data_IF_463972047427
#
_entry.id   IF_463972047427
#
_cell.length_a   1.000
_cell.length_b   1.000
_cell.length_c   1.000
_cell.angle_alpha   90.00
_cell.angle_beta   90.00
_cell.angle_gamma   90.00
#
_symmetry.space_group_name_H-M   'P 1'
#
loop_
_entity.id
_entity.type
_entity.pdbx_description
1 polymer ?
#
# COMPACT_ATOMS: atom_id res chain seq x y z
N UNK A 1 -39.05 44.33 -34.35
CA UNK A 1 -38.15 45.68 -34.21
C UNK A 1 -36.94 45.32 -34.47
N UNK A 2 -36.67 44.85 -35.44
CA UNK A 2 -36.16 46.95 -36.36
C UNK A 2 -34.88 47.01 -35.42
N UNK A 3 -33.76 46.61 -35.47
CA UNK A 3 -32.61 47.81 -36.19
C UNK A 3 -31.40 47.09 -36.16
N UNK A 4 -31.16 46.57 -37.88
CA UNK A 4 -29.92 47.78 -39.06
C UNK A 4 -28.65 47.52 -38.21
N UNK A 5 -27.51 47.27 -39.42
CA UNK A 5 -27.31 46.91 -40.49
C UNK A 5 -25.62 47.46 -41.21
N UNK A 6 -25.60 46.21 -41.70
CA UNK A 6 -24.08 46.08 -42.83
C UNK A 6 -23.15 44.92 -42.62
N UNK A 7 -22.48 44.60 -44.04
CA UNK A 7 -22.75 44.73 -45.13
C UNK A 7 -22.69 43.34 -45.70
N UNK A 8 -23.35 43.72 -47.03
CA UNK A 8 -24.21 42.21 -47.99
C UNK A 8 -22.92 42.22 -48.85
N UNK A 9 -22.19 41.69 -49.85
CA UNK A 9 -21.77 41.32 -51.45
C UNK A 9 -21.41 40.11 -51.73
N UNK A 10 -21.16 39.16 -52.05
CA UNK A 10 -22.17 38.80 -53.32
C UNK A 10 -21.33 37.57 -53.45
N UNK A 11 -22.82 36.34 -54.20
CA UNK A 11 -22.45 35.30 -54.38
C UNK A 11 -22.24 34.82 -55.91
N UNK A 12 -21.77 34.12 -55.69
CA UNK A 12 -22.31 33.20 -57.41
C UNK A 12 -22.51 33.44 -58.69
N UNK A 13 -21.71 32.63 -59.79
CA UNK A 13 -22.56 32.58 -60.90
C UNK A 13 -20.81 31.42 -61.25
N UNK A 14 -20.83 30.57 -62.62
CA UNK A 14 -21.97 29.53 -62.83
C UNK A 14 -21.18 28.35 -63.86
N UNK A 15 -21.81 27.18 -63.09
CA UNK A 15 -21.31 26.45 -64.17
C UNK A 15 -22.25 26.13 -65.46
N UNK A 16 -21.54 25.50 -66.62
CA UNK A 16 -21.60 23.78 -66.90
C UNK A 16 -21.02 23.60 -67.67
N UNK A 17 -21.16 22.16 -67.96
CA UNK A 17 -20.45 21.50 -69.43
C UNK A 17 -18.86 20.04 -69.06
N UNK A 18 -19.95 19.16 -70.00
CA UNK A 18 -18.87 18.33 -69.47
C UNK A 18 -18.22 17.70 -71.11
N UNK A 19 -16.53 16.85 -70.92
CA UNK A 19 -16.04 16.67 -71.59
C UNK A 19 -15.85 16.84 -73.38
N UNK A 20 -14.61 16.93 -73.26
CA UNK A 20 -13.52 15.33 -74.13
C UNK A 20 -12.32 15.28 -73.65
N UNK A 21 -12.12 13.72 -73.91
CA UNK A 21 -10.76 12.96 -73.81
C UNK A 21 -9.91 13.83 -74.79
N UNK A 22 -8.83 13.97 -75.05
CA UNK A 22 -7.86 13.45 -76.28
C UNK A 22 -6.80 12.98 -75.80
N UNK A 23 -6.28 11.95 -76.53
CA UNK A 23 -5.07 11.41 -77.45
C UNK A 23 -3.53 11.28 -76.80
N UNK A 24 -3.66 10.09 -77.35
CA UNK A 24 -1.81 9.30 -76.67
C UNK A 24 -1.11 9.75 -77.99
N UNK A 25 0.04 10.08 -77.41
CA UNK A 25 1.51 9.95 -77.93
C UNK A 25 3.02 10.51 -77.11
N UNK A 26 3.86 10.41 -77.54
CA UNK A 26 4.92 8.90 -77.75
C UNK A 26 5.66 9.30 -76.04
N UNK A 27 6.32 8.19 -75.56
CA UNK A 27 7.13 8.00 -75.29
C UNK A 27 8.81 8.67 -75.52
N UNK A 28 9.11 9.47 -74.72
CA UNK A 28 10.14 10.00 -74.61
C UNK A 28 11.49 8.76 -73.83
N UNK A 29 12.07 7.71 -74.03
CA UNK A 29 13.24 7.32 -73.83
C UNK A 29 14.55 7.71 -73.25
N UNK A 30 14.41 8.40 -72.23
CA UNK A 30 15.68 9.12 -71.26
C UNK A 30 15.29 9.45 -69.79
N UNK A 31 15.31 8.39 -69.21
CA UNK A 31 15.15 8.91 -67.80
C UNK A 31 14.92 7.18 -67.00
N UNK A 32 16.11 6.92 -65.67
CA UNK A 32 16.29 5.97 -65.50
C UNK A 32 15.12 5.11 -64.18
N UNK A 33 15.43 3.73 -64.65
CA UNK A 33 14.06 2.96 -63.49
C UNK A 33 14.55 3.69 -61.84
N UNK A 34 12.90 4.09 -61.28
CA UNK A 34 13.00 4.19 -60.05
C UNK A 34 12.91 2.30 -59.37
N UNK A 35 13.85 2.33 -58.71
CA UNK A 35 13.71 1.48 -57.66
C UNK A 35 12.58 0.60 -56.70
N UNK A 36 11.89 -0.14 -56.51
CA UNK A 36 10.70 -0.67 -55.64
C UNK A 36 10.78 -0.30 -54.43
N UNK A 37 9.81 0.48 -54.26
CA UNK A 37 9.16 1.12 -52.99
C UNK A 37 8.47 -0.43 -52.07
N UNK A 38 8.66 -0.13 -51.06
CA UNK A 38 8.11 -1.55 -50.40
C UNK A 38 6.53 -1.56 -50.43
N UNK A 39 6.02 -2.80 -50.54
CA UNK A 39 4.60 -3.01 -50.39
C UNK A 39 3.65 -2.38 -49.05
N UNK A 40 1.99 -1.92 -49.79
CA UNK A 40 1.79 -1.17 -48.82
C UNK A 40 0.87 -2.22 -48.46
N UNK A 41 1.20 -2.30 -47.03
CA UNK A 41 -0.21 -4.02 -45.84
C UNK A 41 -1.47 -3.59 -46.32
N UNK A 42 -2.43 -2.69 -47.07
CA UNK A 42 -3.41 -2.70 -47.38
C UNK A 42 -4.17 -3.39 -48.42
N UNK A 43 -4.16 -4.45 -48.43
CA UNK A 43 -5.33 -5.08 -49.38
C UNK A 43 -6.01 -6.34 -48.57
N UNK A 44 -7.04 -6.41 -49.08
CA UNK A 44 -7.74 -7.83 -48.78
C UNK A 44 -7.82 -8.99 -48.95
N UNK A 45 -6.79 -10.28 -48.31
CA UNK A 45 -7.28 -11.65 -49.19
C UNK A 45 -8.48 -12.00 -49.39
N UNK A 46 -9.10 -12.29 -50.60
CA UNK A 46 -10.26 -13.48 -50.38
C UNK A 46 -10.12 -14.64 -49.51
N UNK A 47 -11.65 -14.79 -49.33
CA UNK A 47 -11.79 -16.43 -48.45
C UNK A 47 -12.60 -17.39 -49.23
N UNK A 48 -11.36 -18.39 -48.98
CA UNK A 48 -12.28 -19.82 -50.19
C UNK A 48 -13.43 -20.22 -49.49
N UNK A 49 -14.32 -20.78 -50.51
CA UNK A 49 -15.87 -21.22 -50.39
C UNK A 49 -15.79 -22.74 -49.64
N UNK A 50 -16.69 -23.24 -49.04
CA UNK A 50 -17.41 -24.25 -47.69
C UNK A 50 -17.19 -25.53 -48.69
N UNK A 51 -16.58 -26.15 -47.94
CA UNK A 51 -16.77 -27.77 -48.01
C UNK A 51 -18.24 -28.35 -48.26
N UNK A 52 -18.55 -29.43 -48.77
CA UNK A 52 -20.24 -29.93 -48.64
C UNK A 52 -20.31 -30.92 -47.33
N UNK A 53 -21.42 -30.72 -46.94
CA UNK A 53 -21.96 -32.09 -46.35
C UNK A 53 -22.06 -33.82 -46.36
N UNK A 54 -21.42 -34.11 -45.44
CA UNK A 54 -21.80 -35.85 -45.47
C UNK A 54 -22.54 -36.49 -44.71
N UNK A 55 -23.87 -37.64 -44.76
CA UNK A 55 -25.06 -37.99 -44.03
C UNK A 55 -24.42 -38.71 -42.94
N UNK A 56 -25.49 -38.97 -41.94
CA UNK A 56 -25.30 -39.99 -40.52
C UNK A 56 -25.67 -41.14 -40.67
N UNK A 57 -24.34 -42.01 -40.00
CA UNK A 57 -24.90 -43.50 -39.38
C UNK A 57 -25.41 -43.74 -37.84
N UNK A 58 -26.07 -45.00 -37.55
CA UNK A 58 -27.06 -45.08 -37.02
C UNK A 58 -25.84 -45.39 -35.41
N UNK A 59 -27.34 -45.38 -34.47
CA UNK A 59 -27.03 -45.23 -32.99
C UNK A 59 -27.02 -46.83 -32.55
N UNK A 60 -26.73 -47.28 -32.01
CA UNK A 60 -26.97 -48.46 -30.86
C UNK A 60 -26.47 -47.88 -29.52
N UNK A 61 -27.16 -48.60 -28.32
CA UNK A 61 -27.37 -48.24 -27.07
C UNK A 61 -26.75 -49.16 -26.27
N UNK A 62 -26.32 -48.99 -24.95
CA UNK A 62 -25.23 -49.21 -24.28
C UNK A 62 -25.39 -50.68 -23.29
N UNK A 63 -24.63 -51.35 -22.34
CA UNK A 63 -24.22 -51.67 -21.67
C UNK A 63 -24.57 -53.42 -21.40
N UNK A 64 -23.66 -54.38 -21.57
CA UNK A 64 -23.32 -55.45 -20.50
C UNK A 64 -22.00 -55.64 -19.94
N UNK A 65 -22.69 -56.14 -18.68
CA UNK A 65 -21.49 -56.33 -17.14
C UNK A 65 -20.32 -57.50 -17.51
N UNK A 66 -19.27 -57.28 -16.83
CA UNK A 66 -18.22 -58.58 -16.68
C UNK A 66 -18.55 -59.88 -16.01
N UNK A 67 -17.80 -60.33 -16.55
CA UNK A 67 -18.12 -62.50 -16.53
C UNK A 67 -16.45 -62.37 -15.64
N UNK A 68 -16.63 -63.43 -14.52
CA UNK A 68 -15.99 -63.54 -13.87
C UNK A 68 -14.19 -64.39 -13.96
N UNK A 69 -13.37 -63.67 -13.25
CA UNK A 69 -12.38 -64.34 -13.02
C UNK A 69 -12.81 -65.45 -11.24
N UNK A 70 -11.71 -66.13 -11.69
CA UNK A 70 -11.84 -67.55 -10.56
C UNK A 70 -11.18 -67.11 -9.77
N UNK A 71 -11.93 -68.01 -8.27
CA UNK A 71 -11.48 -68.02 -7.10
C UNK A 71 -10.50 -68.29 -6.66
N UNK A 72 -9.49 -67.54 -5.92
CA UNK A 72 -8.60 -68.08 -4.63
C UNK A 72 -8.73 -68.84 -3.89
N UNK A 73 -8.10 -70.20 -3.59
CA UNK A 73 -8.28 -70.98 -2.91
C UNK A 73 -7.77 -70.34 -1.33
N UNK A 74 -8.50 -70.41 -0.59
CA UNK A 74 -8.63 -70.38 0.86
C UNK A 74 -8.07 -71.38 1.36
N UNK A 75 -6.79 -71.64 1.69
CA UNK A 75 -6.16 -72.58 2.33
C UNK A 75 -6.43 -71.87 3.55
N UNK A 76 -7.56 -73.01 4.28
CA UNK A 76 -8.24 -73.22 5.26
C UNK A 76 -6.71 -73.47 6.62
N UNK A 77 -5.98 -72.40 7.56
CA UNK A 77 -5.37 -72.76 8.63
C UNK A 77 -6.56 -73.33 9.84
N UNK A 78 -6.15 -74.25 10.14
CA UNK A 78 -6.76 -75.19 11.16
C UNK A 78 -6.69 -74.01 12.77
N UNK A 79 -7.92 -73.95 13.00
CA UNK A 79 -7.19 -73.36 14.77
C UNK A 79 -6.56 -74.29 15.86
N UNK A 80 -5.47 -74.17 16.26
CA UNK A 80 -5.05 -74.78 17.44
C UNK A 80 -4.91 -73.98 18.48
N UNK A 81 -5.64 -74.90 19.85
CA UNK A 81 -5.79 -74.07 21.07
C UNK A 81 -7.03 -73.59 21.93
N UNK A 82 -6.87 -74.49 22.73
CA UNK A 82 -8.35 -73.76 23.52
C UNK A 82 -8.72 -72.58 24.25
N UNK A 83 -8.41 -71.17 23.87
CA UNK A 83 -8.56 -70.03 24.41
C UNK A 83 -10.10 -68.85 23.91
N UNK A 84 -10.65 -68.22 24.81
CA UNK A 84 -11.62 -67.81 24.28
C UNK A 84 -11.36 -66.70 23.28
N UNK A 85 -10.74 -66.17 22.92
CA UNK A 85 -10.60 -65.58 21.67
C UNK A 85 -9.84 -66.07 20.86
N UNK A 86 -10.31 -65.57 19.44
CA UNK A 86 -9.79 -65.88 18.30
C UNK A 86 -9.00 -64.86 17.18
N UNK A 87 -7.92 -65.44 16.99
CA UNK A 87 -7.35 -64.68 16.27
C UNK A 87 -6.94 -64.80 14.88
N UNK A 88 -6.74 -64.22 14.37
CA UNK A 88 -6.71 -64.41 12.51
C UNK A 88 -5.56 -63.13 12.29
N UNK A 89 -4.54 -63.26 11.64
CA UNK A 89 -3.70 -62.41 11.25
C UNK A 89 -3.33 -62.47 9.26
N UNK A 90 -3.24 -61.08 8.82
CA UNK A 90 -3.35 -60.96 6.88
C UNK A 90 -2.57 -60.05 6.60
N UNK A 91 -1.93 -60.37 5.86
CA UNK A 91 -0.42 -59.64 5.18
C UNK A 91 -1.01 -58.98 3.96
N UNK A 92 -0.83 -57.56 3.79
CA UNK A 92 -1.19 -57.13 2.64
C UNK A 92 -0.39 -56.46 2.12
N UNK A 93 0.16 -55.98 0.48
CA UNK A 93 -0.12 -56.78 -0.45
C UNK A 93 0.84 -58.30 -0.36
N UNK A 94 0.47 -59.40 -1.10
CA UNK A 94 1.46 -60.71 -1.50
C UNK A 94 0.83 -60.96 -2.73
N UNK A 95 1.64 -61.17 -3.32
CA UNK A 95 3.41 -60.61 -3.36
C UNK A 95 3.42 -59.07 -3.08
N UNK A 96 4.47 -58.81 -2.13
CA UNK A 96 5.24 -57.91 -2.06
C UNK A 96 6.48 -57.18 -2.57
N UNK A 97 6.76 -55.96 -3.28
CA UNK A 97 8.03 -55.96 -3.13
C UNK A 97 9.71 -55.25 -2.28
N UNK A 98 10.35 -55.83 -2.47
CA UNK A 98 11.70 -54.90 -1.54
C UNK A 98 11.19 -53.65 -1.41
N UNK A 99 11.33 -53.56 -0.15
CA UNK A 99 10.96 -51.70 0.57
C UNK A 99 9.32 -51.63 0.70
N UNK A 100 8.58 -51.89 0.08
CA UNK A 100 7.50 -51.71 0.43
C UNK A 100 6.64 -51.67 1.39
N UNK A 101 5.71 -51.01 1.79
CA UNK A 101 4.73 -50.94 3.04
C UNK A 101 3.62 -51.84 2.98
N UNK A 102 4.25 -53.35 4.12
CA UNK A 102 3.45 -54.25 4.56
C UNK A 102 2.24 -53.93 5.71
N UNK A 103 0.87 -54.30 5.39
CA UNK A 103 0.35 -53.84 6.30
C UNK A 103 -0.43 -55.62 7.04
N UNK A 104 0.35 -55.67 8.09
CA UNK A 104 -0.40 -56.97 8.64
C UNK A 104 -1.56 -56.80 9.32
N UNK A 105 -2.89 -57.08 9.54
CA UNK A 105 -3.81 -56.92 10.18
C UNK A 105 -4.19 -58.16 10.88
N UNK A 106 -3.82 -57.88 12.39
CA UNK A 106 -4.34 -59.27 13.64
C UNK A 106 -6.04 -58.82 13.77
N UNK A 107 -6.39 -59.33 13.88
CA UNK A 107 -8.34 -59.27 13.97
C UNK A 107 -8.12 -60.60 15.29
N UNK A 108 -8.41 -59.60 16.48
CA UNK A 108 -8.72 -60.25 17.12
C UNK A 108 -10.16 -60.50 18.04
N UNK A 109 -10.46 -61.70 18.03
CA UNK A 109 -12.04 -61.53 18.22
C UNK A 109 -12.22 -62.10 19.54
N UNK A 110 -13.05 -61.52 20.58
CA UNK A 110 -13.29 -61.71 22.29
C UNK A 110 -14.86 -61.54 22.19
N UNK A 111 -15.12 -62.17 24.01
CA UNK A 111 -16.13 -62.04 24.80
C UNK A 111 -16.29 -60.39 25.23
N UNK A 112 -17.65 -60.57 25.31
CA UNK A 112 -18.31 -59.00 26.21
C UNK A 112 -17.54 -58.77 27.87
N UNK A 113 -16.30 -57.78 28.14
CA UNK A 113 -16.19 -57.63 29.40
C UNK A 113 -14.50 -58.26 29.14
N UNK A 114 -14.17 -58.27 28.13
CA UNK A 114 -12.77 -58.63 28.25
C UNK A 114 -11.86 -57.30 27.64
N UNK A 115 -11.10 -57.02 27.94
CA UNK A 115 -9.59 -55.99 27.12
C UNK A 115 -8.47 -56.72 26.67
N UNK A 116 -8.59 -56.19 25.27
CA UNK A 116 -7.45 -56.30 24.70
C UNK A 116 -6.14 -55.50 24.30
N UNK A 117 -4.71 -55.89 25.12
CA UNK A 117 -3.75 -54.65 24.69
C UNK A 117 -2.27 -55.19 23.72
N UNK A 118 -2.33 -54.64 23.02
CA UNK A 118 -0.80 -54.97 22.51
C UNK A 118 0.36 -54.36 23.14
N UNK A 119 1.42 -55.30 23.05
CA UNK A 119 2.92 -55.17 24.31
C UNK A 119 3.12 -53.93 23.55
N UNK A 120 3.60 -52.30 24.06
CA UNK A 120 4.81 -52.00 24.15
C UNK A 120 5.80 -52.02 23.15
N UNK A 121 6.16 -51.92 22.45
CA UNK A 121 7.74 -52.31 21.66
C UNK A 121 7.84 -53.47 21.12
N UNK A 122 7.02 -54.24 20.90
CA UNK A 122 7.11 -55.28 19.59
C UNK A 122 8.12 -55.50 18.79
N UNK A 123 8.94 -56.09 19.00
CA UNK A 123 10.21 -56.26 17.96
C UNK A 123 9.80 -57.62 17.01
N UNK A 124 9.72 -57.41 15.78
CA UNK A 124 9.25 -58.05 14.51
C UNK A 124 10.44 -58.79 13.68
N UNK A 125 11.87 -58.88 14.30
CA UNK A 125 13.21 -59.27 13.31
C UNK A 125 12.71 -60.14 12.77
N UNK A 126 13.46 -60.29 11.11
CA UNK A 126 13.99 -59.33 10.59
C UNK A 126 13.08 -58.51 9.71
N UNK A 127 12.35 -57.80 10.32
CA UNK A 127 11.03 -57.33 10.10
C UNK A 127 11.26 -56.00 10.77
N UNK A 128 11.00 -54.72 9.86
CA UNK A 128 10.98 -53.82 10.35
C UNK A 128 9.54 -53.29 11.01
N UNK A 129 9.11 -52.97 11.61
CA UNK A 129 7.72 -52.38 12.28
C UNK A 129 8.13 -50.42 12.11
N UNK A 130 7.44 -49.58 10.92
CA UNK A 130 7.10 -48.92 11.09
C UNK A 130 5.87 -47.99 12.07
N UNK A 131 4.74 -48.55 11.74
CA UNK A 131 3.74 -47.70 12.53
C UNK A 131 2.77 -49.34 13.54
N UNK A 132 2.16 -48.99 14.55
CA UNK A 132 1.04 -49.74 15.04
C UNK A 132 -0.12 -49.14 14.85
N UNK A 133 -1.44 -49.29 14.41
CA UNK A 133 -2.75 -48.43 14.28
C UNK A 133 -3.36 -49.71 15.25
N UNK A 134 -4.92 -49.18 15.87
CA UNK A 134 -5.74 -49.90 16.68
C UNK A 134 -6.88 -49.40 16.32
N UNK A 135 -7.92 -50.23 16.02
CA UNK A 135 -9.33 -50.03 16.09
C UNK A 135 -10.10 -49.74 16.80
N UNK A 136 -10.98 -48.59 16.69
CA UNK A 136 -12.68 -49.25 17.74
C UNK A 136 -13.15 -50.47 17.68
N UNK A 137 -13.37 -50.88 18.70
CA UNK A 137 -13.73 -52.69 19.25
C UNK A 137 -15.34 -52.52 18.37
N UNK A 138 -15.25 -53.05 17.59
CA UNK A 138 -16.96 -53.62 16.44
C UNK A 138 -17.56 -54.71 17.19
N UNK A 139 -18.66 -54.66 17.26
CA UNK A 139 -19.45 -55.73 18.09
C UNK A 139 -20.55 -56.84 17.04
N UNK A 140 -19.68 -57.49 17.06
CA UNK A 140 -20.27 -58.41 15.98
C UNK A 140 -21.09 -59.23 16.81
N UNK A 141 -22.47 -59.06 17.25
CA UNK A 141 -23.17 -59.61 17.70
C UNK A 141 -23.36 -60.63 19.08
N UNK A 142 -22.50 -61.35 19.02
CA UNK A 142 -22.00 -63.03 20.54
C UNK A 142 -20.52 -61.94 21.02
N UNK A 143 -19.90 -60.88 20.75
CA UNK A 143 -18.73 -60.86 21.40
C UNK A 143 -18.24 -59.17 20.23
N UNK A 144 -17.21 -59.25 20.96
CA UNK A 144 -16.48 -57.76 20.44
C UNK A 144 -15.11 -58.49 19.28
N UNK A 145 -15.12 -57.36 18.27
CA UNK A 145 -13.74 -57.82 17.18
C UNK A 145 -13.17 -56.27 17.01
N UNK A 146 -11.77 -56.90 17.06
CA UNK A 146 -11.11 -55.52 17.66
C UNK A 146 -9.64 -55.76 16.04
N UNK A 147 -9.51 -54.62 14.94
CA UNK A 147 -8.33 -55.06 14.49
C UNK A 147 -6.92 -54.21 15.17
N UNK A 148 -5.80 -54.68 14.53
CA UNK A 148 -4.80 -53.59 14.92
C UNK A 148 -4.14 -53.98 13.49
N UNK A 149 -3.60 -52.93 13.32
CA UNK A 149 -2.87 -52.85 11.87
C UNK A 149 -1.55 -52.56 12.32
N UNK A 150 -0.51 -53.58 11.78
CA UNK A 150 1.25 -53.28 12.30
C UNK A 150 1.79 -52.93 10.66
N UNK A 151 2.22 -52.02 10.45
CA UNK A 151 3.15 -50.99 8.80
C UNK A 151 4.61 -52.19 9.32
N UNK A 152 4.57 -52.98 8.67
CA UNK A 152 6.23 -53.73 8.75
C UNK A 152 6.71 -53.45 7.15
N UNK A 153 7.75 -53.29 6.93
CA UNK A 153 8.76 -53.49 6.12
C UNK A 153 10.01 -54.29 6.04
N UNK A 154 10.33 -55.20 4.85
CA UNK A 154 11.43 -56.21 4.85
C UNK A 154 12.38 -55.87 3.62
N UNK A 155 13.06 -56.21 3.84
CA UNK A 155 14.31 -55.65 2.98
C UNK A 155 14.69 -56.53 2.00
N UNK A 156 14.94 -58.06 2.39
CA UNK A 156 15.19 -59.39 1.50
C UNK A 156 13.97 -59.86 0.84
N UNK A 157 15.02 -60.26 -0.29
CA UNK A 157 14.01 -60.93 -0.93
C UNK A 157 14.21 -62.36 -1.09
N UNK A 158 12.70 -62.89 -1.69
CA UNK A 158 12.39 -64.38 -0.91
C UNK A 158 11.05 -64.71 -0.51
N UNK A 159 11.22 -65.64 -0.12
CA UNK A 159 9.80 -65.82 0.73
C UNK A 159 10.53 -65.52 2.71
N UNK A 160 9.09 -65.26 3.07
CA UNK A 160 9.51 -64.40 4.48
C UNK A 160 8.51 -64.78 5.29
N UNK A 161 8.42 -64.60 6.50
CA UNK A 161 7.28 -64.60 7.71
C UNK A 161 7.51 -63.67 8.92
N UNK A 162 6.39 -63.42 8.83
CA UNK A 162 5.71 -62.84 10.51
C UNK A 162 6.23 -63.69 11.84
N UNK A 163 6.67 -63.26 12.59
CA UNK A 163 7.14 -64.09 13.54
C UNK A 163 6.14 -64.08 14.58
N UNK A 164 5.37 -65.47 15.14
CA UNK A 164 4.43 -65.57 16.30
C UNK A 164 4.53 -64.21 16.86
N UNK A 165 3.91 -64.15 17.84
CA UNK A 165 4.21 -62.44 19.44
C UNK A 165 3.09 -62.61 19.42
N UNK A 166 2.77 -62.84 21.12
CA UNK A 166 2.11 -62.49 22.34
C UNK A 166 1.03 -61.51 22.10
N UNK A 167 -0.10 -61.59 22.45
CA UNK A 167 -0.78 -60.63 22.18
C UNK A 167 -1.58 -60.64 23.95
N UNK A 168 -1.79 -59.73 24.66
CA UNK A 168 -2.19 -59.54 25.70
C UNK A 168 -3.87 -59.68 26.24
N UNK A 169 -4.66 -60.13 27.23
CA UNK A 169 -5.96 -59.81 27.05
C UNK A 169 -6.22 -60.02 28.96
N UNK A 170 -7.24 -59.03 28.91
CA UNK A 170 -7.58 -59.21 30.45
C UNK A 170 -8.83 -59.72 30.56
N UNK A 171 -9.36 -60.74 31.12
CA UNK A 171 -10.38 -61.44 31.80
C UNK A 171 -11.07 -60.33 32.37
N UNK A 172 -12.75 -60.62 32.81
CA UNK A 172 -13.62 -59.67 33.93
C UNK A 172 -13.08 -60.22 35.52
N UNK A 173 -12.29 -61.02 35.62
CA UNK A 173 -11.86 -61.61 36.64
C UNK A 173 -10.67 -61.06 37.37
N UNK A 174 -9.93 -59.88 36.19
CA UNK A 174 -8.48 -59.51 36.51
C UNK A 174 -7.56 -60.18 35.50
N UNK A 175 -7.51 -61.45 35.82
CA UNK A 175 -6.64 -62.33 34.94
C UNK A 175 -5.73 -61.93 33.74
N UNK A 176 -4.76 -61.42 34.03
CA UNK A 176 -4.29 -61.87 32.42
C UNK A 176 -3.71 -62.79 32.04
N UNK A 177 -4.40 -62.67 30.78
CA UNK A 177 -3.86 -63.97 29.66
C UNK A 177 -3.56 -63.52 28.49
N UNK A 178 -2.38 -64.18 27.67
CA UNK A 178 -1.48 -64.39 26.84
C UNK A 178 -1.94 -65.17 25.67
N UNK A 179 -2.33 -64.39 24.15
CA UNK A 179 -2.17 -65.26 23.06
C UNK A 179 -1.94 -65.28 22.29
N UNK A 180 -1.06 -66.38 21.36
CA UNK A 180 -0.25 -66.20 20.30
C UNK A 180 -0.43 -65.64 19.07
N UNK A 181 -0.44 -64.69 18.26
CA UNK A 181 -0.61 -64.51 16.93
C UNK A 181 0.09 -65.77 16.15
N UNK A 182 -0.52 -65.93 14.78
CA UNK A 182 -0.13 -67.12 14.41
C UNK A 182 0.87 -66.54 13.50
N UNK A 183 2.29 -67.17 13.15
CA UNK A 183 3.35 -66.89 11.99
C UNK A 183 2.29 -67.03 10.35
N UNK A 184 2.63 -65.83 9.66
CA UNK A 184 2.28 -65.92 8.46
C UNK A 184 3.21 -66.11 7.66
N UNK A 185 3.02 -66.44 6.70
CA UNK A 185 4.28 -66.51 5.45
C UNK A 185 3.74 -65.39 4.22
N UNK A 186 4.71 -64.58 3.92
CA UNK A 186 4.55 -63.78 2.19
C UNK A 186 5.88 -63.55 1.39
N UNK A 187 5.67 -63.55 0.60
CA UNK A 187 6.90 -63.35 -0.57
C UNK A 187 6.87 -62.10 -1.35
N UNK A 188 8.38 -61.95 -0.98
CA UNK A 188 9.04 -60.61 -1.56
C UNK A 188 9.90 -60.87 -2.90
N UNK A 189 9.11 -59.92 -4.01
CA UNK A 189 9.49 -60.28 -5.02
C UNK A 189 11.03 -59.28 -5.46
N UNK A 190 11.44 -59.16 -6.07
CA UNK A 190 12.43 -58.12 -6.56
C UNK A 190 12.29 -57.00 -7.44
N UNK A 191 12.02 -55.80 -7.58
CA UNK A 191 11.63 -55.00 -8.41
C UNK A 191 13.05 -54.79 -9.61
N UNK A 192 13.32 -55.87 -9.97
CA UNK A 192 14.41 -55.33 -11.09
C UNK A 192 13.84 -55.37 -12.26
N UNK A 193 13.38 -54.36 -12.56
CA UNK A 193 13.22 -53.83 -14.05
C UNK A 193 14.06 -53.66 -14.80
N UNK A 194 14.88 -54.86 -14.58
CA UNK A 194 15.79 -54.66 -15.89
C UNK A 194 15.04 -55.66 -17.40
N UNK A 195 14.14 -54.61 -17.30
CA UNK A 195 13.88 -55.15 -19.06
C UNK A 195 15.13 -55.23 -19.57
N UNK A 196 15.01 -56.61 -20.60
CA UNK A 196 16.44 -56.72 -21.46
C UNK A 196 16.30 -55.65 -22.15
N UNK A 197 15.43 -55.11 -22.85
CA UNK A 197 15.53 -54.33 -23.72
C UNK A 197 14.03 -52.70 -22.74
N UNK A 198 14.89 -51.82 -21.98
CA UNK A 198 13.98 -50.96 -21.60
C UNK A 198 13.72 -49.67 -23.18
N UNK A 199 12.73 -49.99 -23.16
CA UNK A 199 11.95 -48.92 -24.03
C UNK A 199 12.01 -47.67 -23.49
N UNK A 200 12.36 -46.62 -24.34
CA UNK A 200 12.60 -45.18 -24.02
C UNK A 200 11.03 -44.60 -23.71
N UNK A 201 10.96 -43.91 -22.32
CA UNK A 201 10.10 -43.53 -22.24
C UNK A 201 9.93 -42.20 -23.21
N UNK A 202 8.54 -42.15 -24.32
CA UNK A 202 8.03 -41.10 -24.97
C UNK A 202 8.72 -39.74 -24.39
N UNK A 203 9.10 -39.04 -25.17
CA UNK A 203 8.85 -37.24 -24.81
C UNK A 203 7.71 -36.76 -24.39
N UNK A 204 7.38 -36.28 -23.47
CA UNK A 204 5.88 -35.41 -22.85
C UNK A 204 5.45 -34.95 -24.02
N UNK A 205 4.17 -35.12 -24.18
CA UNK A 205 3.30 -34.48 -25.42
C UNK A 205 3.72 -32.87 -25.39
N UNK A 206 3.68 -32.10 -25.96
CA UNK A 206 4.17 -30.82 -26.51
C UNK A 206 2.22 -30.30 -25.57
N UNK A 207 3.04 -29.33 -24.14
CA UNK A 207 2.38 -28.44 -23.79
C UNK A 207 1.85 -27.41 -24.70
N UNK A 208 0.91 -27.14 -25.26
CA UNK A 208 0.16 -26.06 -26.21
C UNK A 208 -0.63 -25.33 -25.25
N UNK A 209 0.03 -24.39 -24.81
CA UNK A 209 -0.22 -22.92 -24.35
C UNK A 209 -1.10 -22.28 -25.69
N UNK A 210 -2.89 -22.33 -25.15
CA UNK A 210 -3.21 -21.35 -26.57
C UNK A 210 -2.80 -19.99 -26.55
N UNK A 211 -2.29 -19.77 -27.75
CA UNK A 211 -2.12 -18.61 -28.36
C UNK A 211 -2.95 -18.25 -29.17
N UNK A 212 -3.38 -16.44 -29.55
CA UNK A 212 -2.81 -15.71 -28.65
C UNK A 212 -3.43 -16.21 -27.15
N UNK A 213 -2.89 -15.86 -25.92
CA UNK A 213 -3.30 -15.73 -24.71
C UNK A 213 -4.10 -14.56 -24.36
N UNK A 214 -5.04 -14.04 -24.79
CA UNK A 214 -5.94 -12.71 -24.60
C UNK A 214 -6.28 -12.35 -23.21
N UNK A 215 -6.13 -13.46 -21.98
CA UNK A 215 -5.75 -12.88 -21.07
C UNK A 215 -4.99 -12.64 -20.20
N UNK A 216 -3.97 -13.53 -20.17
CA UNK A 216 -2.71 -12.93 -19.89
C UNK A 216 -2.33 -11.47 -20.77
N UNK A 217 -2.11 -11.70 -21.81
CA UNK A 217 -1.90 -10.32 -22.48
C UNK A 217 -3.15 -8.84 -22.05
N UNK A 218 -4.32 -9.07 -21.80
CA UNK A 218 -4.72 -8.11 -20.97
C UNK A 218 -4.45 -7.69 -19.56
N UNK A 219 -4.20 -8.77 -18.83
CA UNK A 219 -3.51 -8.53 -17.34
C UNK A 219 -2.66 -7.83 -17.06
N UNK A 220 -1.84 -8.10 -18.36
CA UNK A 220 -0.22 -7.54 -18.50
C UNK A 220 -0.84 -5.53 -18.82
N UNK A 221 -1.55 -5.53 -19.48
CA UNK A 221 -2.20 -4.07 -20.03
C UNK A 221 -2.17 -3.78 -18.31
N UNK A 222 -3.52 -3.80 -18.51
CA UNK A 222 -4.26 -3.58 -16.56
C UNK A 222 -2.83 -3.30 -15.63
N UNK A 223 -1.99 -4.21 -15.28
CA UNK A 223 -1.09 -4.75 -14.54
C UNK A 223 0.05 -2.94 -14.99
N UNK A 224 0.39 -3.02 -16.17
CA UNK A 224 0.96 -1.70 -16.47
C UNK A 224 0.54 -0.63 -16.60
N UNK A 225 -0.99 -0.74 -16.55
CA UNK A 225 -1.69 0.61 -16.40
C UNK A 225 -1.63 1.06 -15.12
N UNK A 226 -1.62 0.01 -14.40
CA UNK A 226 -2.06 0.39 -12.66
C UNK A 226 -0.86 0.95 -12.40
N UNK A 227 0.14 0.45 -12.99
CA UNK A 227 1.76 0.81 -12.43
C UNK A 227 2.27 2.27 -12.34
N UNK A 228 1.44 2.63 -13.77
CA UNK A 228 1.61 3.81 -14.50
C UNK A 228 0.69 5.04 -13.77
N UNK A 229 -0.41 4.39 -13.22
CA UNK A 229 -1.45 5.24 -12.72
C UNK A 229 -0.99 5.81 -11.04
N UNK A 230 -1.14 4.78 -10.55
CA UNK A 230 0.18 4.32 -9.19
C UNK A 230 1.72 5.85 -9.24
N UNK A 231 2.17 5.53 -10.07
CA UNK A 231 3.97 6.31 -9.86
C UNK A 231 2.94 7.79 -10.69
N UNK A 232 2.21 8.23 -11.62
CA UNK A 232 1.49 9.32 -11.86
C UNK A 232 0.87 10.09 -10.07
N UNK A 233 -0.29 9.49 -10.04
CA UNK A 233 -0.84 9.30 -8.16
C UNK A 233 0.30 9.77 -7.37
N UNK A 234 1.15 9.17 -7.52
CA UNK A 234 2.35 9.45 -6.20
C UNK A 234 3.16 10.61 -7.08
N UNK A 235 3.56 10.98 -7.57
CA UNK A 235 4.12 12.30 -8.13
C UNK A 235 3.48 13.46 -7.91
N UNK A 236 2.03 13.46 -8.04
CA UNK A 236 1.17 14.58 -7.62
C UNK A 236 0.87 14.46 -6.04
N UNK A 237 0.81 13.77 -5.46
CA UNK A 237 0.50 13.72 -4.19
C UNK A 237 1.80 14.06 -3.32
N UNK A 238 3.04 13.71 -3.74
CA UNK A 238 4.26 14.67 -3.65
C UNK A 238 4.61 15.85 -3.63
N UNK A 239 4.34 16.22 -4.81
CA UNK A 239 4.10 17.97 -5.28
C UNK A 239 3.27 18.75 -4.38
N UNK A 240 2.03 17.92 -4.16
CA UNK A 240 0.82 18.84 -3.65
C UNK A 240 1.57 18.84 -2.25
N UNK A 241 2.10 17.58 -1.66
CA UNK A 241 2.40 17.70 0.01
C UNK A 241 3.73 18.98 -0.21
N UNK A 242 4.54 18.84 -1.14
CA UNK A 242 5.57 19.99 -1.42
C UNK A 242 5.14 21.32 -1.69
N UNK A 243 3.78 21.63 -1.45
CA UNK A 243 3.40 22.94 -1.92
C UNK A 243 4.18 23.74 -0.52
N UNK A 244 4.34 24.97 -0.78
CA UNK A 244 5.15 25.82 0.50
C UNK A 244 3.44 26.33 1.38
N UNK A 245 3.05 26.03 2.28
CA UNK A 245 2.24 26.61 3.47
C UNK A 245 2.40 28.00 2.86
N UNK A 246 1.27 28.73 2.86
CA UNK A 246 1.04 30.55 3.07
C UNK A 246 1.65 30.43 4.39
N UNK A 247 2.63 31.62 4.81
CA UNK A 247 3.49 31.52 5.58
C UNK A 247 3.07 33.04 6.08
N UNK A 248 1.56 32.85 6.61
CA UNK A 248 0.84 34.16 7.08
C UNK A 248 2.28 34.87 8.08
N UNK A 249 2.68 36.02 7.17
CA UNK A 249 3.70 36.82 8.00
C UNK A 249 2.28 37.80 9.00
N UNK A 250 2.81 37.86 10.51
CA UNK A 250 1.87 38.68 11.13
C UNK A 250 1.92 40.39 10.03
N UNK A 251 0.98 41.06 10.70
CA UNK A 251 0.70 42.50 10.06
C UNK A 251 1.85 43.42 10.04
N UNK A 252 2.99 43.92 9.25
CA UNK A 252 3.89 45.11 9.48
C UNK A 252 3.98 45.79 10.70
N UNK A 253 4.47 45.96 11.16
CA UNK A 253 4.52 46.57 12.62
C UNK A 253 4.18 48.41 11.96
N UNK A 254 3.25 49.08 12.72
CA UNK A 254 2.70 50.34 12.68
C UNK A 254 4.04 51.35 12.49
N UNK A 255 4.35 52.17 11.32
CA UNK A 255 5.38 52.74 11.39
C UNK A 255 5.89 53.41 12.43
N UNK A 256 4.50 54.13 13.13
CA UNK A 256 4.77 55.20 14.41
C UNK A 256 5.41 54.76 15.60
N UNK A 257 5.10 53.20 15.88
CA UNK A 257 5.78 52.39 16.60
C UNK A 257 7.52 52.70 16.04
N UNK A 258 7.81 52.24 15.37
CA UNK A 258 8.83 51.58 14.54
C UNK A 258 9.74 52.91 14.67
N UNK A 259 9.15 53.95 14.58
CA UNK A 259 10.43 55.56 14.71
C UNK A 259 10.12 55.94 16.05
N UNK A 260 8.83 55.92 16.53
CA UNK A 260 9.28 56.27 18.29
C UNK A 260 10.02 55.58 19.44
N UNK A 261 10.54 54.01 19.08
CA UNK A 261 11.16 53.37 19.08
C UNK A 261 12.78 53.48 18.96
N UNK A 262 12.46 53.86 17.44
CA UNK A 262 14.11 54.66 17.40
C UNK A 262 14.54 55.83 18.04
N UNK A 263 14.10 56.72 17.71
CA UNK A 263 13.53 57.69 18.73
C UNK A 263 14.62 57.53 19.77
N UNK A 264 13.57 56.76 20.48
CA UNK A 264 13.71 56.26 22.32
C UNK A 264 15.22 55.70 22.36
N UNK A 265 15.78 54.82 21.57
CA UNK A 265 17.29 54.85 21.12
C UNK A 265 17.90 55.12 20.61
N UNK A 266 17.88 56.38 19.46
CA UNK A 266 18.62 57.24 19.98
C UNK A 266 19.34 58.23 20.65
N UNK A 267 17.74 58.63 21.68
CA UNK A 267 18.42 59.65 22.81
C UNK A 267 19.00 58.24 23.80
N UNK A 268 18.84 57.25 24.03
CA UNK A 268 19.84 56.33 25.13
C UNK A 268 21.07 56.05 24.05
N UNK A 269 20.88 56.44 23.55
CA UNK A 269 22.55 56.11 22.50
C UNK A 269 23.60 57.54 22.98
N UNK A 270 22.61 58.46 23.06
CA UNK A 270 23.49 59.86 23.83
C UNK A 270 25.17 60.21 23.14
N UNK A 271 24.87 59.91 21.32
CA UNK A 271 25.51 60.43 20.53
C UNK A 271 25.82 61.82 20.73
N UNK A 272 25.29 63.00 21.03
CA UNK A 272 25.22 64.46 21.41
C UNK A 272 26.46 64.42 22.44
N UNK A 273 25.88 64.04 23.59
CA UNK A 273 26.63 63.55 24.66
C UNK A 273 27.85 63.46 24.50
N UNK A 274 28.28 62.33 23.75
CA UNK A 274 29.96 62.07 23.20
C UNK A 274 30.53 63.13 22.31
N UNK A 275 29.92 64.09 21.97
CA UNK A 275 30.14 64.97 20.92
C UNK A 275 30.21 64.56 19.73
N UNK A 276 29.40 63.24 19.28
CA UNK A 276 29.19 62.83 17.88
C UNK A 276 28.03 63.46 17.07
N UNK A 277 27.52 64.84 17.47
CA UNK A 277 26.90 65.17 16.69
C UNK A 277 26.33 64.56 14.86
N UNK A 278 27.35 65.00 14.47
CA UNK A 278 26.71 64.27 13.01
C UNK A 278 26.65 63.20 12.82
N UNK A 279 26.54 61.85 13.72
CA UNK A 279 25.95 60.87 13.62
C UNK A 279 24.67 60.86 14.07
N UNK A 280 24.72 61.39 15.65
CA UNK A 280 23.29 62.31 15.92
C UNK A 280 22.02 62.11 14.65
N UNK A 281 22.78 63.60 14.24
CA UNK A 281 21.30 63.95 13.36
C UNK A 281 21.53 62.99 11.50
N UNK A 282 22.47 62.62 11.71
CA UNK A 282 22.39 61.32 10.67
C UNK A 282 21.18 60.51 10.80
N UNK A 283 20.78 59.70 12.26
CA UNK A 283 20.10 58.98 12.79
C UNK A 283 19.12 60.08 12.91
N UNK A 284 18.84 60.79 12.99
CA UNK A 284 17.43 61.81 13.60
C UNK A 284 16.89 61.83 12.25
N UNK A 285 17.53 62.02 11.26
CA UNK A 285 16.96 62.54 9.67
C UNK A 285 16.62 61.10 9.50
N UNK A 286 16.99 60.04 9.29
CA UNK A 286 16.86 58.64 8.89
C UNK A 286 15.75 58.29 9.52
N UNK A 287 15.82 58.36 10.46
CA UNK A 287 14.31 57.78 11.17
C UNK A 287 13.16 58.68 10.84
N UNK A 288 13.20 59.85 11.54
CA UNK A 288 12.17 60.71 10.49
C UNK A 288 11.77 60.27 8.69
N UNK A 289 12.74 60.56 7.96
CA UNK A 289 12.60 59.94 7.13
C UNK A 289 11.76 58.48 6.25
N UNK A 290 12.49 57.69 7.46
CA UNK A 290 11.64 56.36 7.31
C UNK A 290 10.22 56.42 7.84
N UNK A 291 10.11 57.11 8.57
CA UNK A 291 8.74 57.36 9.25
C UNK A 291 7.92 58.25 8.24
N UNK A 292 8.37 59.03 7.52
CA UNK A 292 7.49 59.72 6.29
C UNK A 292 7.02 58.54 5.44
N UNK A 293 7.62 57.73 4.75
CA UNK A 293 7.63 56.59 3.57
C UNK A 293 6.75 55.31 4.41
N UNK A 294 7.19 55.20 5.79
CA UNK A 294 6.45 53.99 6.05
C UNK A 294 4.93 54.25 6.27
N UNK A 295 4.98 55.52 7.24
CA UNK A 295 3.36 56.24 7.49
C UNK A 295 2.96 56.51 6.35
N UNK A 296 3.01 57.39 5.06
CA UNK A 296 2.56 57.81 3.75
C UNK A 296 2.84 57.73 2.30
N UNK A 297 3.93 56.87 2.21
CA UNK A 297 4.55 55.50 1.27
C UNK A 297 4.85 57.10 0.67
N UNK A 298 5.62 58.06 0.83
CA UNK A 298 7.01 59.40 0.50
C UNK A 298 7.72 58.56 0.16
N UNK A 299 8.20 57.97 -0.82
CA UNK A 299 10.14 57.60 -1.05
C UNK A 299 10.93 58.33 -0.43
N UNK A 300 11.01 58.76 1.07
CA UNK A 300 11.84 60.13 1.40
C UNK A 300 13.50 59.53 2.05
N UNK A 301 13.43 57.76 2.57
CA UNK A 301 15.32 58.21 2.94
C UNK A 301 15.92 58.05 1.10
N UNK A 302 15.57 57.57 -0.28
CA UNK A 302 15.74 58.01 -1.27
C UNK A 302 15.82 59.54 -2.15
N UNK A 303 15.20 60.07 -0.92
CA UNK A 303 15.41 61.72 -2.12
C UNK A 303 16.19 62.42 -1.07
N UNK A 304 16.99 63.20 -1.79
CA UNK A 304 17.50 64.79 -1.24
C UNK A 304 16.68 65.51 -0.21
N UNK A 305 17.02 66.10 1.08
CA UNK A 305 15.80 67.13 1.03
C UNK A 305 15.20 67.98 0.10
N UNK A 306 15.75 68.45 -0.75
CA UNK A 306 15.12 69.40 -1.99
C UNK A 306 13.65 68.71 -2.78
N UNK A 307 14.31 67.65 -3.21
CA UNK A 307 13.49 66.86 -3.64
C UNK A 307 12.17 66.35 -3.07
N UNK A 308 12.47 65.64 -1.33
CA UNK A 308 11.67 65.34 -0.60
C UNK A 308 10.69 66.45 -0.54
N UNK A 309 10.83 68.10 -0.19
CA UNK A 309 9.86 69.13 -0.55
C UNK A 309 9.30 69.44 -1.35
N UNK A 310 9.40 68.96 -2.99
CA UNK A 310 8.75 68.39 -3.58
C UNK A 310 7.38 67.10 -3.67
N UNK A 311 8.15 66.61 -2.80
CA UNK A 311 7.19 65.21 -2.89
C UNK A 311 6.21 65.65 -1.89
N UNK A 312 6.60 66.29 -0.47
CA UNK A 312 5.41 66.22 0.44
C UNK A 312 4.62 67.73 0.08
N UNK A 313 4.79 68.67 -0.35
CA UNK A 313 4.25 69.58 -1.72
C UNK A 313 2.84 68.96 -2.28
N UNK A 314 3.21 67.92 -2.55
CA UNK A 314 2.18 66.77 -3.39
C UNK A 314 1.31 65.93 -2.67
N UNK A 315 1.87 65.94 -1.36
CA UNK A 315 0.94 65.10 -0.29
C UNK A 315 0.62 65.47 0.40
N UNK A 316 0.42 67.17 0.45
CA UNK A 316 0.49 67.99 1.85
C UNK A 316 -1.21 67.29 2.69
N UNK A 317 -2.32 67.20 1.83
CA UNK A 317 -3.17 66.68 2.45
C UNK A 317 -3.26 64.87 3.03
N UNK A 318 -2.20 64.31 2.89
CA UNK A 318 -1.93 62.95 3.13
C UNK A 318 -1.48 63.22 4.35
N UNK A 319 -0.42 64.51 4.60
CA UNK A 319 0.29 64.43 5.43
C UNK A 319 -0.17 65.19 7.26
N UNK A 320 -1.46 66.09 7.12
CA UNK A 320 -1.88 66.56 7.78
C UNK A 320 -1.99 65.74 9.50
N UNK A 321 -1.93 66.15 10.37
CA UNK A 321 -1.99 67.67 10.25
C UNK A 321 -0.59 68.07 9.97
N UNK A 322 0.19 67.63 9.51
CA UNK A 322 2.39 67.86 9.91
C UNK A 322 2.00 68.87 8.41
N UNK A 323 2.88 69.88 8.36
CA UNK A 323 2.88 70.79 7.31
C UNK A 323 4.79 70.78 6.32
N UNK A 324 4.11 70.62 5.19
CA UNK A 324 4.94 70.39 4.42
C UNK A 324 6.73 71.55 4.50
N UNK A 325 6.23 72.38 4.91
CA UNK A 325 7.26 73.46 5.33
C UNK A 325 7.79 73.48 7.01
N UNK A 326 7.53 72.67 7.76
CA UNK A 326 8.20 72.32 8.84
C UNK A 326 8.88 71.36 8.86
N UNK A 327 8.30 70.43 8.49
CA UNK A 327 9.15 69.27 8.04
C UNK A 327 10.95 69.22 7.27
N UNK A 328 10.40 70.39 6.02
CA UNK A 328 11.56 70.29 5.55
C UNK A 328 12.29 71.33 6.07
N UNK A 329 12.36 72.46 6.77
CA UNK A 329 12.39 73.68 7.95
C UNK A 329 14.14 72.75 8.66
N UNK A 330 12.57 71.53 9.67
CA UNK A 330 13.56 70.61 10.37
C UNK A 330 14.97 69.64 10.11
N UNK A 331 14.43 69.21 8.82
CA UNK A 331 15.89 68.49 7.80
C UNK A 331 16.10 69.56 7.43
N UNK A 332 16.47 70.85 7.16
CA UNK A 332 17.23 71.55 6.76
C UNK A 332 18.04 71.98 7.82
N UNK A 333 17.43 72.18 9.16
CA UNK A 333 18.46 72.60 10.38
C UNK A 333 19.56 71.09 10.34
N UNK A 334 18.83 70.17 10.07
CA UNK A 334 19.93 68.87 10.65
C UNK A 334 20.97 69.03 9.48
N UNK A 335 20.57 69.30 8.68
CA UNK A 335 21.42 69.16 7.45
C UNK A 335 22.74 70.37 7.28
N UNK A 336 22.73 71.11 8.05
CA UNK A 336 23.64 71.53 8.85
C UNK A 336 24.29 71.56 9.71
N UNK A 337 23.96 70.73 10.50
CA UNK A 337 25.25 70.03 11.71
C UNK A 337 25.86 69.26 11.08
N UNK A 338 24.89 68.47 9.86
CA UNK A 338 25.41 66.78 9.51
C UNK A 338 26.41 67.27 8.52
N UNK A 339 26.98 68.29 7.97
CA UNK A 339 27.52 69.25 6.52
C UNK A 339 28.57 69.91 7.25
N UNK A 340 27.87 71.45 8.08
CA UNK A 340 28.89 72.10 8.31
C UNK A 340 29.96 72.48 9.47
N UNK A 341 30.08 70.90 10.13
CA UNK A 341 30.74 71.25 11.71
C UNK A 341 30.63 71.86 12.11
N UNK A 342 29.08 72.30 12.58
CA UNK A 342 28.59 73.00 13.69
C UNK A 342 28.77 72.03 14.99
N UNK A 343 28.86 72.14 15.73
CA UNK A 343 28.53 71.50 16.86
C UNK A 343 27.55 72.40 17.71
N UNK A 344 25.90 72.23 18.23
CA UNK A 344 25.12 73.03 18.71
C UNK A 344 25.06 72.08 20.39
N UNK A 345 24.88 73.36 21.18
CA UNK A 345 24.56 72.78 22.72
C UNK A 345 24.10 71.42 22.82
N UNK A 346 24.35 70.42 23.78
CA UNK A 346 23.75 69.03 23.59
C UNK A 346 22.22 69.18 24.31
N UNK A 347 21.73 70.50 24.65
CA UNK A 347 20.24 70.82 25.12
C UNK A 347 19.39 71.13 23.48
N UNK A 348 19.78 71.65 22.36
CA UNK A 348 19.33 71.70 21.14
C UNK A 348 19.53 70.54 20.44
N UNK A 349 20.45 69.45 20.62
CA UNK A 349 20.37 68.03 19.69
C UNK A 349 19.24 67.30 20.78
N UNK A 350 18.70 67.90 22.20
CA UNK A 350 17.66 66.78 23.02
C UNK A 350 16.33 67.30 21.93
N UNK A 351 16.08 68.94 22.12
CA UNK A 351 15.01 69.45 21.45
C UNK A 351 14.94 69.09 19.84
N UNK A 352 15.72 68.40 19.50
CA UNK A 352 15.55 68.89 18.12
C UNK A 352 14.89 66.77 18.49
N UNK A 353 15.26 66.63 18.65
CA UNK A 353 14.90 64.49 18.97
C UNK A 353 13.62 64.78 19.64
N UNK A 354 13.01 65.93 20.31
CA UNK A 354 11.75 66.01 20.74
C UNK A 354 10.78 66.22 19.81
N UNK A 355 11.19 67.30 19.33
CA UNK A 355 10.69 68.08 17.82
C UNK A 355 10.34 66.96 16.62
N UNK A 356 11.26 66.30 16.43
CA UNK A 356 10.81 64.99 15.46
C UNK A 356 9.87 63.90 16.09
N UNK A 357 9.88 63.66 17.83
CA UNK A 357 8.90 63.12 18.49
C UNK A 357 7.74 63.42 18.09
N UNK A 358 7.41 64.83 18.60
CA UNK A 358 6.01 65.55 18.25
C UNK A 358 5.77 65.54 16.89
N UNK A 359 6.40 65.52 15.71
CA UNK A 359 5.87 65.48 14.53
C UNK A 359 4.99 64.07 14.18
N UNK A 360 5.89 62.84 14.87
CA UNK A 360 5.39 61.59 14.59
C UNK A 360 4.19 61.54 15.34
N UNK A 361 4.54 62.16 16.79
CA UNK A 361 3.07 61.45 17.46
C UNK A 361 1.58 62.34 16.87
N UNK A 362 2.10 63.80 16.57
CA UNK A 362 1.00 64.84 15.65
C UNK A 362 0.31 63.85 14.61
N UNK A 363 0.87 62.88 14.12
CA UNK A 363 0.34 62.35 12.96
C UNK A 363 -0.36 60.77 13.13
N UNK A 364 -0.09 59.93 14.42
CA UNK A 364 -0.03 58.70 14.89
C UNK A 364 -1.52 58.95 15.11
N UNK A 365 -2.63 58.19 14.27
CA UNK A 365 -4.17 57.65 14.69
C UNK A 365 -4.69 57.22 15.94
N UNK A 366 -5.33 58.36 17.08
CA UNK A 366 -5.73 57.90 17.66
C UNK A 366 -6.98 56.85 17.72
N UNK A 367 -6.52 55.90 18.13
CA UNK A 367 -7.35 54.68 18.17
C UNK A 367 -8.78 55.14 18.62
N UNK A 368 -9.33 55.41 17.84
CA UNK A 368 -10.95 54.87 18.53
C UNK A 368 -11.52 53.60 18.77
N UNK A 369 -11.71 53.07 20.03
CA UNK A 369 -12.18 52.32 20.54
C UNK A 369 -13.39 52.10 20.12
N UNK A 370 -13.83 51.37 19.02
CA UNK A 370 -15.06 50.98 18.62
C UNK A 370 -15.84 50.04 19.53
N UNK A 371 -17.28 49.94 19.86
CA UNK A 371 -17.60 48.83 21.11
C UNK A 371 -17.34 47.82 20.64
N UNK A 372 -16.89 46.92 21.93
CA UNK A 372 -16.80 46.08 22.09
C UNK A 372 -18.13 44.96 22.06
N UNK A 373 -18.76 44.75 20.80
CA UNK A 373 -20.27 43.95 21.00
C UNK A 373 -19.91 42.25 21.00
N UNK A 374 -20.00 42.33 22.49
CA UNK A 374 -20.68 40.74 23.15
C UNK A 374 -22.08 40.71 23.00
N UNK A 375 -21.92 39.71 21.98
CA UNK A 375 -22.89 39.35 21.18
C UNK A 375 -22.78 37.69 21.19
N UNK A 376 -22.74 36.75 22.32
CA UNK A 376 -23.87 35.63 22.80
C UNK A 376 -25.31 35.44 21.82
N UNK A 377 -24.55 34.00 21.18
CA UNK A 377 -25.26 32.70 21.21
C UNK A 377 -27.08 33.40 21.60
N UNK A 378 -27.35 32.61 20.32
CA UNK A 378 -29.05 31.90 20.31
C UNK A 378 -29.02 31.32 19.18
N UNK A 379 -29.76 30.13 20.11
CA UNK A 379 -30.20 28.74 18.92
C UNK A 379 -31.52 28.60 19.13
N UNK A 380 -32.17 28.54 18.10
CA UNK A 380 -33.55 27.96 18.09
C UNK A 380 -33.61 26.54 18.20
N UNK A 381 -33.79 25.86 19.37
CA UNK A 381 -34.95 24.66 19.07
C UNK A 381 -36.15 25.23 19.27
N UNK A 382 -37.18 24.75 17.79
CA UNK A 382 -37.57 23.07 17.45
C UNK A 382 -39.33 23.40 17.96
N UNK A 383 -39.74 22.58 16.98
CA UNK A 383 -41.34 22.42 17.31
C UNK A 383 -41.65 21.39 15.56
N UNK A 384 -42.12 20.01 15.29
CA UNK A 384 -42.72 19.15 15.51
C UNK A 384 -43.35 18.64 14.23
N UNK A 385 -43.93 17.83 14.54
CA UNK A 385 -43.51 16.37 14.58
C UNK A 385 -44.38 15.31 13.70
N UNK A 386 -44.35 13.82 13.75
CA UNK A 386 -45.01 12.90 13.14
C UNK A 386 -43.64 11.35 12.63
N UNK A 387 -43.60 10.48 13.61
CA UNK A 387 -44.73 9.41 13.81
C UNK A 387 -44.35 8.53 12.92
N UNK A 388 -43.85 7.34 12.72
CA UNK A 388 -43.65 5.92 13.88
C UNK A 388 -42.72 4.71 12.86
N UNK A 389 -42.86 3.74 14.47
CA UNK A 389 -42.29 2.66 14.08
C UNK A 389 -40.54 2.16 14.18
N UNK A 390 -39.94 1.76 15.07
CA UNK A 390 -39.88 0.98 16.39
C UNK A 390 -39.32 -0.88 15.27
N UNK A 391 -38.24 -0.91 15.74
CA UNK A 391 -38.07 -2.64 16.07
C UNK A 391 -36.82 -2.77 17.57
N UNK A 392 -36.71 -3.07 18.29
CA UNK A 392 -35.84 -3.44 19.44
C UNK A 392 -34.42 -4.25 18.99
N UNK A 393 -33.85 -4.01 19.74
CA UNK A 393 -33.33 -4.83 21.14
C UNK A 393 -32.21 -4.78 21.40
N UNK A 394 -31.80 -4.28 22.89
CA UNK A 394 -30.72 -4.87 23.83
C UNK A 394 -28.74 -4.55 23.81
N UNK A 395 -28.34 -3.84 24.56
CA UNK A 395 -27.58 -3.28 25.59
C UNK A 395 -26.32 -4.51 25.79
N UNK A 396 -25.94 -4.46 26.20
CA UNK A 396 -24.91 -3.46 26.99
C UNK A 396 -23.28 -3.70 26.79
N UNK A 397 -22.59 -2.30 28.26
CA UNK A 397 -21.65 -2.09 28.85
C UNK A 397 -20.27 -1.49 28.26
N UNK A 398 -19.76 -0.41 28.71
CA UNK A 398 -18.56 -0.20 28.41
C UNK A 398 -18.14 -0.62 29.97
N UNK A 399 -16.10 -1.06 29.43
CA UNK A 399 -15.60 -1.32 30.92
C UNK A 399 -14.71 -0.09 30.99
N UNK A 400 -14.53 -0.07 32.62
CA UNK A 400 -14.23 1.14 33.55
C UNK A 400 -12.76 0.89 33.00
N UNK A 401 -11.05 1.54 33.92
CA UNK A 401 -9.99 1.61 33.95
C UNK A 401 -9.39 0.27 34.94
N UNK A 402 -8.87 -0.16 35.05
CA UNK A 402 -7.96 -0.91 35.76
C UNK A 402 -6.23 -0.22 35.75
N UNK A 403 -5.55 -0.68 37.17
CA UNK A 403 -4.61 0.32 38.17
C UNK A 403 -3.16 -0.28 37.34
N UNK A 404 -2.17 0.49 38.10
CA UNK A 404 -0.71 0.51 37.84
C UNK A 404 -0.71 0.03 38.71
N UNK A 405 0.64 -0.88 38.94
CA UNK A 405 1.16 -1.73 39.78
C UNK A 405 2.76 -2.85 38.67
N UNK A 406 4.03 -1.99 38.93
CA UNK A 406 5.15 -2.89 38.87
C UNK A 406 5.93 -3.74 37.41
N UNK A 407 6.07 -2.89 36.84
CA UNK A 407 7.76 -3.03 36.21
C UNK A 407 9.04 -3.21 36.50
N UNK A 408 9.52 -4.12 36.38
CA UNK A 408 11.57 -3.64 37.07
C UNK A 408 12.31 -3.13 36.46
N UNK A 409 13.25 -2.81 37.30
CA UNK A 409 14.26 -2.25 36.32
C UNK A 409 15.35 -2.51 36.30
N UNK A 410 15.49 -2.89 35.08
CA UNK A 410 16.88 -3.26 34.64
C UNK A 410 18.07 -2.52 34.38
N UNK A 411 19.42 -2.81 34.89
CA UNK A 411 21.03 -2.06 34.99
C UNK A 411 21.09 -1.38 33.92
N UNK A 412 21.73 -0.12 33.78
CA UNK A 412 22.88 0.75 33.01
C UNK A 412 23.98 0.22 32.84
N UNK A 413 24.44 -0.34 31.24
CA UNK A 413 26.17 -1.12 31.16
C UNK A 413 26.82 0.25 31.48
N UNK A 414 27.96 -0.01 32.52
CA UNK A 414 29.05 1.22 32.49
C UNK A 414 29.77 1.02 30.65
N UNK A 415 30.01 2.30 30.38
CA UNK A 415 30.87 2.71 29.29
C UNK A 415 32.27 2.66 29.81
N UNK A 416 33.14 2.21 29.26
CA UNK A 416 34.75 1.54 29.37
C UNK A 416 35.47 3.03 29.16
N UNK A 417 36.49 3.89 29.86
CA UNK A 417 37.33 4.55 28.62
C UNK A 417 38.49 4.01 28.56
N UNK A 418 38.76 3.37 27.26
CA UNK A 418 39.68 3.66 26.49
C UNK A 418 40.78 4.27 25.91
N UNK A 419 42.20 4.78 26.01
CA UNK A 419 43.05 5.62 26.08
C UNK A 419 43.30 5.62 24.16
N UNK A 420 43.24 7.05 23.49
CA UNK A 420 43.86 7.43 23.06
C UNK A 420 44.18 8.88 22.98
#
# INVERSE_FOLDING_TARGET
MTSLVHGLLLAALLAPAAAPEPTRAPADPSAPAPTRAPADPSAPVPAPPPAPATPPAPGVAPAAAPVDEPASEDISSAPATDSPVAISARVTPDPSQIGDLLKLEVTVAYPTGYAVNVPLGLKLDPLHLVSVEESEPESTGQGLRKVFTFTIQHFNIGEARTPSFPITYVAPDGAVQTAQVPSHSFTVTALLANEAEPKRQGEDPPISLSYPNNTAETAIYFTAGALVAGFVSALLWLRWRRRPRPVVLPPPEPADRVALRALDRLKEADYAGRGEFQLHYLMLTEILKGYLEGRFGIDALERTTDELRAALLRSEAAIAPLKPTEVIRFLQQCDLVKFARFAPPPSEAAAAVEQARGMVVATTPVATTGPKDHASKDRPAETGPKEQAVKDMSSPAAPKPVPESDIPTEPVPKYKEEDA
#
